data_IF_750498268037
#
_entry.id   IF_750498268037
#
_cell.length_a   1.000
_cell.length_b   1.000
_cell.length_c   1.000
_cell.angle_alpha   90.00
_cell.angle_beta   90.00
_cell.angle_gamma   90.00
#
_symmetry.space_group_name_H-M   'P 1'
#
loop_
_entity.id
_entity.type
_entity.pdbx_description
1 polymer ?
#
# COMPACT_ATOMS: atom_id res chain seq x y z
N UNK A 1 71.60 33.50 34.71
CA UNK A 1 72.61 33.65 33.88
C UNK A 1 72.93 32.95 32.63
N UNK A 2 72.87 33.62 31.62
CA UNK A 2 73.57 32.98 30.25
C UNK A 2 73.52 34.05 29.51
N UNK A 3 74.47 34.65 28.80
CA UNK A 3 74.94 35.84 28.08
C UNK A 3 74.66 35.58 26.36
N UNK A 4 73.84 36.54 25.51
CA UNK A 4 74.46 37.17 24.09
C UNK A 4 73.67 36.14 23.56
N UNK A 5 73.39 36.80 22.26
CA UNK A 5 74.17 37.43 21.44
C UNK A 5 73.01 38.37 20.53
N UNK A 6 73.27 39.59 19.89
CA UNK A 6 72.42 40.81 18.84
C UNK A 6 73.41 40.30 17.75
N UNK A 7 72.76 39.97 16.72
CA UNK A 7 73.19 39.69 15.24
C UNK A 7 72.27 40.87 14.31
N UNK A 8 72.50 41.47 13.08
CA UNK A 8 72.37 42.60 12.85
C UNK A 8 70.81 42.27 11.48
N UNK A 9 70.15 43.13 11.40
CA UNK A 9 69.26 42.77 10.06
C UNK A 9 70.17 43.63 8.86
N UNK A 10 69.85 42.75 7.82
CA UNK A 10 70.11 42.84 6.54
C UNK A 10 68.80 42.72 5.90
N UNK A 11 68.42 43.94 5.14
CA UNK A 11 67.04 44.68 4.14
C UNK A 11 67.50 43.54 3.09
N UNK A 12 67.26 43.10 2.30
CA UNK A 12 67.33 42.09 1.17
C UNK A 12 66.11 43.10 0.19
N UNK A 13 66.08 44.04 -0.35
CA UNK A 13 65.23 44.61 -1.70
C UNK A 13 65.03 43.15 -2.21
N UNK A 14 64.26 42.36 -2.39
CA UNK A 14 63.74 42.15 -3.73
C UNK A 14 62.53 42.70 -4.82
N UNK A 15 63.14 43.54 -5.94
CA UNK A 15 62.11 43.76 -6.63
C UNK A 15 60.68 42.86 -7.19
N UNK A 16 59.51 43.38 -6.57
CA UNK A 16 58.32 42.62 -7.53
C UNK A 16 58.52 43.49 -8.57
N UNK A 17 58.60 43.73 -9.48
CA UNK A 17 58.73 44.35 -10.69
C UNK A 17 56.83 44.15 -11.32
N UNK A 18 56.20 45.45 -10.41
CA UNK A 18 55.20 45.61 -11.31
C UNK A 18 55.35 45.87 -12.92
N UNK A 19 54.25 44.48 -13.57
CA UNK A 19 53.82 45.10 -14.77
C UNK A 19 52.55 44.56 -15.46
N UNK A 20 51.79 45.42 -15.47
CA UNK A 20 50.54 45.68 -16.50
C UNK A 20 49.12 45.44 -15.84
N UNK A 21 48.94 45.89 -15.07
CA UNK A 21 47.25 46.44 -15.22
C UNK A 21 46.88 47.44 -15.80
N UNK A 22 46.97 46.83 -17.57
CA UNK A 22 46.16 47.79 -18.23
C UNK A 22 46.19 47.02 -20.03
N UNK A 23 45.38 46.22 -20.23
CA UNK A 23 45.27 45.87 -21.36
C UNK A 23 43.94 44.58 -21.73
N UNK A 24 43.12 44.09 -21.01
CA UNK A 24 42.30 42.98 -20.97
C UNK A 24 41.24 43.56 -20.96
N UNK A 25 40.52 45.04 -20.42
CA UNK A 25 39.33 45.21 -20.70
C UNK A 25 38.91 46.42 -21.73
N UNK A 26 39.96 46.58 -23.10
CA UNK A 26 39.41 47.48 -23.78
C UNK A 26 39.34 46.61 -25.24
N UNK A 27 39.81 45.64 -25.08
CA UNK A 27 39.40 44.19 -26.14
C UNK A 27 37.66 43.52 -26.41
N UNK A 28 37.41 43.30 -25.51
CA UNK A 28 35.73 43.51 -25.58
C UNK A 28 35.01 44.30 -25.11
N UNK A 29 35.33 45.67 -25.13
CA UNK A 29 34.70 46.50 -25.61
C UNK A 29 34.82 47.01 -26.81
N UNK A 30 36.13 46.95 -27.35
CA UNK A 30 36.36 47.02 -28.62
C UNK A 30 35.89 46.37 -30.16
N UNK A 31 35.30 45.57 -29.01
CA UNK A 31 35.05 44.65 -30.15
C UNK A 31 33.13 44.55 -30.22
N UNK A 32 32.46 45.22 -29.22
CA UNK A 32 31.00 45.41 -28.81
C UNK A 32 31.18 46.90 -29.57
N UNK A 33 32.07 47.39 -29.53
CA UNK A 33 32.52 48.82 -30.39
C UNK A 33 32.61 48.44 -31.95
N UNK A 34 33.04 47.72 -32.22
CA UNK A 34 33.60 47.77 -33.38
C UNK A 34 32.06 46.53 -34.07
N UNK A 35 31.69 45.75 -33.74
CA UNK A 35 30.25 45.20 -34.29
C UNK A 35 29.00 46.30 -34.35
N UNK A 36 28.87 47.07 -33.42
CA UNK A 36 28.12 48.38 -33.74
C UNK A 36 28.35 49.49 -34.93
N UNK A 37 29.48 49.25 -35.44
CA UNK A 37 30.57 50.30 -36.66
C UNK A 37 29.89 49.88 -37.92
N UNK A 38 29.24 48.52 -37.54
CA UNK A 38 27.97 47.98 -39.14
C UNK A 38 27.12 48.29 -39.32
N UNK A 39 26.48 48.76 -38.15
CA UNK A 39 25.11 48.78 -38.37
C UNK A 39 24.56 50.23 -38.50
N UNK A 40 23.57 50.12 -39.07
CA UNK A 40 23.42 51.15 -40.22
C UNK A 40 21.64 51.70 -39.02
N UNK A 41 21.03 52.55 -38.44
CA UNK A 41 19.88 52.54 -38.20
C UNK A 41 19.31 53.54 -39.37
N UNK A 42 17.89 53.51 -39.21
CA UNK A 42 16.99 54.26 -40.61
C UNK A 42 15.89 53.36 -39.68
N UNK A 43 14.55 54.54 -39.53
CA UNK A 43 13.70 55.04 -39.13
C UNK A 43 12.53 54.64 -40.20
N UNK A 44 11.79 53.39 -40.05
CA UNK A 44 10.53 52.98 -41.02
C UNK A 44 9.82 54.70 -41.14
N UNK A 45 9.34 54.24 -42.96
CA UNK A 45 8.87 55.66 -43.41
C UNK A 45 7.22 55.46 -42.75
N UNK A 46 7.33 56.63 -42.93
CA UNK A 46 5.27 57.01 -42.82
C UNK A 46 4.27 56.08 -43.12
N UNK A 47 3.55 55.63 -42.91
CA UNK A 47 2.97 54.00 -43.58
C UNK A 47 2.09 54.95 -44.97
N UNK A 48 1.32 56.03 -44.34
CA UNK A 48 0.67 56.82 -44.96
C UNK A 48 1.29 57.97 -45.76
N UNK A 49 2.19 57.88 -46.49
CA UNK A 49 3.18 59.11 -47.30
C UNK A 49 2.21 58.66 -48.55
N UNK A 50 1.81 59.51 -48.85
CA UNK A 50 0.19 59.74 -50.23
C UNK A 50 0.00 61.52 -50.39
N UNK A 51 -0.37 61.35 -51.68
CA UNK A 51 -0.31 63.33 -52.08
C UNK A 51 -1.22 63.73 -51.44
N UNK A 52 -2.18 63.06 -50.61
CA UNK A 52 -3.25 63.84 -49.69
C UNK A 52 -3.21 63.69 -48.24
N UNK A 53 -1.94 63.90 -47.86
CA UNK A 53 -1.42 63.97 -46.06
C UNK A 53 -2.48 64.34 -45.51
N UNK A 54 -2.74 63.46 -44.47
CA UNK A 54 -4.04 63.71 -43.95
C UNK A 54 -3.03 64.23 -42.10
N UNK A 55 -3.77 65.33 -41.60
CA UNK A 55 -3.86 65.46 -40.28
C UNK A 55 -3.44 64.71 -39.39
N UNK A 56 -4.27 63.23 -39.46
CA UNK A 56 -4.39 62.16 -38.79
C UNK A 56 -3.34 61.01 -39.22
N UNK A 57 -2.52 61.10 -40.13
CA UNK A 57 -1.69 60.22 -40.89
C UNK A 57 -0.57 60.16 -39.80
N UNK A 58 0.27 61.03 -39.32
CA UNK A 58 1.52 60.78 -38.05
C UNK A 58 0.60 59.80 -37.13
N UNK A 59 -0.30 60.35 -36.76
CA UNK A 59 -1.01 59.53 -35.33
C UNK A 59 -1.29 58.53 -35.29
N UNK A 60 -1.93 57.46 -37.04
CA UNK A 60 -1.70 56.34 -37.48
C UNK A 60 -0.26 55.65 -37.37
N UNK A 61 0.73 56.47 -37.89
CA UNK A 61 1.77 55.85 -38.14
C UNK A 61 2.66 55.49 -36.58
N UNK A 62 2.30 56.61 -35.65
CA UNK A 62 2.48 56.16 -34.47
C UNK A 62 2.22 55.47 -32.78
N UNK A 63 0.99 55.16 -33.39
CA UNK A 63 0.32 53.76 -33.25
C UNK A 63 0.63 52.82 -33.75
N UNK A 64 0.41 52.36 -34.94
CA UNK A 64 1.21 51.49 -35.76
C UNK A 64 2.59 50.47 -35.47
N UNK A 65 3.26 51.55 -35.95
CA UNK A 65 4.79 51.50 -35.54
C UNK A 65 5.50 51.71 -34.71
N UNK A 66 5.30 53.03 -34.26
CA UNK A 66 5.74 53.80 -33.36
C UNK A 66 7.42 54.64 -33.76
N UNK A 67 7.90 54.77 -32.77
CA UNK A 67 9.45 55.20 -33.42
C UNK A 67 9.92 53.96 -33.53
N UNK A 68 9.84 52.85 -34.61
CA UNK A 68 10.71 52.04 -34.63
C UNK A 68 11.25 51.90 -36.02
N UNK A 69 12.92 51.65 -35.84
CA UNK A 69 13.73 51.78 -36.65
C UNK A 69 13.89 50.07 -37.02
N UNK A 70 14.74 50.33 -38.48
CA UNK A 70 15.53 48.93 -38.76
C UNK A 70 17.07 49.26 -38.58
N UNK A 71 17.63 48.69 -37.49
CA UNK A 71 19.14 48.24 -37.45
C UNK A 71 19.86 47.32 -38.31
N UNK A 72 20.13 47.69 -40.13
CA UNK A 72 20.48 46.91 -40.96
C UNK A 72 22.51 46.89 -40.66
N UNK A 73 22.10 45.62 -40.62
CA UNK A 73 23.46 44.79 -40.36
C UNK A 73 24.07 45.14 -42.08
N UNK A 74 25.21 45.87 -42.19
CA UNK A 74 25.46 45.92 -43.79
C UNK A 74 26.44 44.65 -44.30
N UNK A 75 26.55 43.84 -43.64
CA UNK A 75 27.53 42.66 -44.03
C UNK A 75 26.17 41.36 -44.04
N UNK A 76 25.70 40.98 -43.42
CA UNK A 76 24.46 40.55 -43.40
C UNK A 76 22.91 40.34 -43.19
N UNK A 77 22.23 41.04 -44.04
CA UNK A 77 20.71 41.48 -43.94
C UNK A 77 19.98 40.59 -43.23
N UNK A 78 20.60 39.33 -43.17
CA UNK A 78 19.09 38.62 -42.37
C UNK A 78 19.37 38.70 -41.17
N UNK A 79 20.45 39.60 -40.55
CA UNK A 79 20.98 39.96 -38.86
C UNK A 79 20.44 41.48 -38.93
N UNK A 80 19.21 41.86 -39.15
CA UNK A 80 18.76 42.69 -39.19
C UNK A 80 17.93 43.21 -38.21
N UNK A 81 17.84 44.10 -36.99
CA UNK A 81 17.01 44.18 -36.10
C UNK A 81 16.16 45.38 -36.26
N UNK A 82 14.61 45.06 -35.38
CA UNK A 82 14.06 46.21 -35.12
C UNK A 82 14.15 46.85 -33.87
N UNK A 83 14.44 48.14 -33.45
CA UNK A 83 14.40 48.92 -32.65
C UNK A 83 13.70 49.67 -32.27
N UNK A 84 12.61 49.39 -31.24
CA UNK A 84 11.29 49.91 -30.89
C UNK A 84 11.41 50.90 -29.93
N UNK A 85 11.48 52.19 -29.99
CA UNK A 85 11.50 53.50 -29.04
C UNK A 85 10.11 54.23 -28.41
N UNK A 86 10.42 54.37 -26.99
CA UNK A 86 8.84 54.66 -26.56
C UNK A 86 8.91 56.48 -26.52
N UNK A 87 7.89 57.06 -26.32
CA UNK A 87 7.82 58.14 -26.52
C UNK A 87 8.32 59.17 -25.88
N UNK A 88 8.65 58.76 -24.49
CA UNK A 88 9.23 59.66 -23.41
C UNK A 88 9.92 58.60 -22.73
N UNK A 89 11.01 58.86 -21.37
CA UNK A 89 11.63 58.39 -20.61
C UNK A 89 10.75 58.01 -19.01
N UNK A 90 9.52 57.80 -19.52
CA UNK A 90 8.59 57.39 -18.20
C UNK A 90 7.82 56.33 -18.69
N UNK A 91 7.69 56.23 -20.24
CA UNK A 91 7.12 54.78 -21.24
C UNK A 91 7.89 54.25 -21.72
N UNK A 92 6.95 53.05 -22.27
CA UNK A 92 7.77 51.99 -22.71
C UNK A 92 7.48 51.30 -24.49
N UNK A 93 8.20 50.96 -25.01
CA UNK A 93 7.81 50.83 -26.82
C UNK A 93 5.98 50.51 -26.62
N UNK A 94 5.30 50.82 -27.13
CA UNK A 94 4.13 50.39 -27.09
C UNK A 94 3.40 50.53 -28.77
N UNK A 95 3.84 50.30 -29.62
CA UNK A 95 3.49 50.76 -30.79
C UNK A 95 2.80 48.83 -31.50
N UNK A 96 1.66 48.93 -31.74
CA UNK A 96 0.81 47.77 -32.59
C UNK A 96 1.89 46.74 -32.76
N UNK A 97 3.22 47.05 -34.03
CA UNK A 97 3.61 46.11 -34.33
C UNK A 97 4.69 45.56 -33.11
N UNK A 98 5.11 46.73 -32.35
CA UNK A 98 6.03 45.81 -30.74
C UNK A 98 4.68 44.67 -30.07
N UNK A 99 3.68 45.29 -29.75
CA UNK A 99 2.98 44.32 -29.04
C UNK A 99 2.44 43.34 -29.93
N UNK A 100 2.29 43.19 -31.33
CA UNK A 100 1.82 42.55 -31.83
C UNK A 100 2.93 41.27 -31.46
N UNK A 101 4.28 41.32 -31.66
CA UNK A 101 5.73 40.46 -31.63
C UNK A 101 5.67 40.19 -30.16
N UNK A 102 5.30 40.72 -29.52
CA UNK A 102 5.39 40.05 -28.04
C UNK A 102 4.86 39.46 -27.46
N UNK A 103 3.41 39.82 -27.67
CA UNK A 103 1.83 39.01 -27.55
C UNK A 103 2.09 37.47 -28.52
N UNK A 104 2.81 37.39 -28.98
CA UNK A 104 3.09 36.11 -30.27
C UNK A 104 3.86 35.50 -29.92
N UNK A 105 5.21 36.35 -29.86
CA UNK A 105 6.03 35.46 -28.61
C UNK A 105 5.97 34.76 -27.79
N UNK A 106 4.89 35.43 -26.75
CA UNK A 106 4.66 34.97 -25.43
C UNK A 106 3.78 33.58 -25.38
N UNK A 107 2.50 33.96 -26.40
CA UNK A 107 1.51 33.16 -26.91
C UNK A 107 2.07 31.74 -27.47
N UNK A 108 2.77 32.00 -28.30
CA UNK A 108 3.20 30.83 -29.27
C UNK A 108 4.94 30.48 -29.08
N UNK A 109 5.46 30.44 -28.30
CA UNK A 109 6.78 30.62 -28.32
C UNK A 109 7.74 31.06 -29.18
N UNK A 110 8.84 30.74 -29.38
CA UNK A 110 9.91 30.62 -30.68
C UNK A 110 10.63 29.43 -30.62
N UNK A 111 11.13 29.32 -31.98
CA UNK A 111 12.69 28.47 -32.19
C UNK A 111 13.62 28.90 -32.31
N UNK A 112 14.95 28.58 -32.84
CA UNK A 112 16.32 29.20 -32.81
C UNK A 112 16.03 29.86 -34.67
N UNK A 113 16.38 30.90 -34.74
CA UNK A 113 16.40 31.52 -35.88
C UNK A 113 15.33 32.77 -36.18
N UNK A 114 14.04 32.66 -34.81
CA UNK A 114 13.04 33.48 -35.15
C UNK A 114 13.85 34.80 -34.40
N UNK A 115 13.24 36.10 -34.78
CA UNK A 115 13.07 37.28 -34.49
C UNK A 115 12.19 37.61 -33.52
N UNK A 116 13.12 37.44 -32.06
CA UNK A 116 12.55 37.80 -31.00
C UNK A 116 12.37 39.46 -30.38
N UNK A 117 11.53 39.52 -29.54
CA UNK A 117 11.98 40.59 -28.38
C UNK A 117 12.74 39.73 -27.03
N UNK A 118 13.66 40.60 -26.77
CA UNK A 118 14.69 39.74 -25.55
C UNK A 118 14.10 39.86 -24.26
N UNK A 119 13.64 38.97 -23.31
CA UNK A 119 13.14 39.01 -22.19
C UNK A 119 14.45 38.85 -21.26
N UNK A 120 14.15 39.55 -19.73
CA UNK A 120 14.64 38.96 -18.82
C UNK A 120 14.28 37.84 -17.93
N UNK A 121 15.21 37.67 -16.44
CA UNK A 121 14.36 36.67 -16.13
C UNK A 121 12.94 35.85 -15.33
N UNK A 122 12.59 37.61 -15.47
CA UNK A 122 11.10 37.85 -15.23
C UNK A 122 9.77 37.43 -16.19
N UNK A 123 10.33 37.28 -17.83
CA UNK A 123 9.82 37.59 -18.74
C UNK A 123 9.36 38.63 -19.26
N UNK A 124 9.88 39.73 -18.98
CA UNK A 124 9.90 41.23 -19.56
C UNK A 124 10.62 41.35 -20.49
N UNK A 125 10.67 42.46 -21.44
CA UNK A 125 11.64 42.99 -22.01
C UNK A 125 12.33 43.42 -21.86
N UNK A 126 13.35 43.38 -22.50
CA UNK A 126 15.08 44.25 -21.70
C UNK A 126 14.74 45.78 -22.91
N UNK A 127 14.50 46.29 -21.78
CA UNK A 127 14.61 47.63 -22.07
C UNK A 127 16.15 48.38 -21.71
N UNK A 128 16.52 48.89 -22.64
CA UNK A 128 17.83 49.72 -23.01
C UNK A 128 17.41 51.01 -22.84
N UNK A 129 17.68 52.24 -21.90
CA UNK A 129 18.16 53.97 -21.76
C UNK A 129 18.36 54.46 -23.19
N UNK A 130 17.91 54.84 -23.89
CA UNK A 130 18.60 55.52 -25.34
C UNK A 130 18.36 56.74 -24.89
N UNK A 131 18.90 57.75 -25.93
CA UNK A 131 18.98 59.65 -26.57
C UNK A 131 18.36 59.45 -27.66
N UNK A 132 17.49 59.91 -27.92
CA UNK A 132 16.79 60.74 -29.03
C UNK A 132 17.00 62.19 -29.13
N UNK A 133 17.33 62.74 -30.47
CA UNK A 133 17.56 64.07 -31.05
C UNK A 133 15.82 64.24 -31.60
N UNK A 134 15.32 65.00 -31.33
CA UNK A 134 13.76 65.17 -31.83
C UNK A 134 13.99 67.29 -31.75
N UNK A 135 13.75 67.57 -33.33
CA UNK A 135 13.78 68.76 -33.63
C UNK A 135 14.99 69.69 -32.10
N UNK A 136 16.00 69.05 -32.65
CA UNK A 136 17.09 69.78 -32.08
C UNK A 136 17.16 69.37 -30.96
N UNK A 137 16.38 68.70 -30.10
CA UNK A 137 16.65 68.43 -28.31
C UNK A 137 16.64 67.17 -27.93
N UNK A 138 18.20 66.93 -27.27
CA UNK A 138 18.31 65.82 -27.05
C UNK A 138 16.98 65.51 -25.75
N UNK A 139 16.32 63.81 -26.25
CA UNK A 139 15.30 63.48 -25.10
C UNK A 139 15.78 62.21 -24.52
N UNK A 140 15.82 61.66 -23.35
CA UNK A 140 15.92 60.32 -23.07
C UNK A 140 14.90 59.68 -23.19
N UNK A 141 14.92 58.52 -23.71
CA UNK A 141 13.72 57.58 -24.34
C UNK A 141 13.94 55.98 -24.04
N UNK A 142 12.92 55.24 -23.44
CA UNK A 142 13.18 53.36 -24.03
C UNK A 142 13.63 53.16 -24.70
N UNK A 143 13.90 51.97 -25.18
CA UNK A 143 13.95 50.96 -26.65
C UNK A 143 14.12 49.56 -25.98
N UNK A 144 13.73 48.88 -26.84
CA UNK A 144 13.49 47.53 -26.69
C UNK A 144 14.22 47.14 -28.38
N UNK A 145 15.28 46.09 -28.55
CA UNK A 145 16.11 45.76 -30.11
C UNK A 145 15.78 44.20 -29.98
N UNK A 146 15.02 44.02 -30.87
CA UNK A 146 14.90 42.41 -31.26
C UNK A 146 16.24 41.64 -31.72
N UNK A 147 16.38 40.37 -31.45
CA UNK A 147 17.53 39.69 -32.10
C UNK A 147 16.99 38.39 -32.49
N UNK A 148 17.92 37.98 -32.90
CA UNK A 148 17.51 36.23 -33.42
C UNK A 148 18.16 35.42 -32.42
N UNK A 149 17.02 34.64 -32.17
CA UNK A 149 16.67 33.51 -30.98
C UNK A 149 18.05 32.39 -31.26
N UNK A 150 19.04 32.56 -29.91
CA UNK A 150 19.48 31.78 -30.51
C UNK A 150 19.43 30.12 -29.37
N UNK A 151 20.35 28.77 -29.53
CA UNK A 151 19.72 27.60 -28.82
C UNK A 151 19.45 28.15 -27.39
N UNK A 152 20.46 29.09 -26.87
CA UNK A 152 20.43 29.13 -25.11
C UNK A 152 18.76 30.20 -24.89
N UNK A 153 18.60 30.93 -26.26
CA UNK A 153 16.78 31.42 -25.98
C UNK A 153 15.61 30.43 -25.84
N UNK A 154 16.13 29.82 -26.53
CA UNK A 154 15.23 28.46 -26.91
C UNK A 154 15.36 27.47 -25.34
N UNK A 155 16.24 27.26 -24.69
CA UNK A 155 16.67 26.57 -23.49
C UNK A 155 15.58 27.06 -22.39
N UNK A 156 15.63 28.41 -22.56
CA UNK A 156 14.37 29.33 -21.28
C UNK A 156 13.24 28.78 -21.37
N UNK A 157 12.61 29.25 -20.38
CA UNK A 157 11.11 29.03 -19.64
C UNK A 157 9.86 29.55 -20.82
N UNK A 158 10.85 30.84 -21.94
CA UNK A 158 9.92 31.63 -22.39
C UNK A 158 9.44 31.13 -24.01
N UNK A 159 10.26 29.70 -24.07
CA UNK A 159 10.71 29.27 -25.72
C UNK A 159 8.86 28.77 -26.14
N UNK A 160 8.38 28.09 -25.11
CA UNK A 160 7.22 27.19 -25.43
C UNK A 160 5.89 28.39 -25.55
N UNK A 161 6.26 29.36 -25.24
CA UNK A 161 5.16 30.21 -24.71
C UNK A 161 3.79 29.38 -24.05
N UNK A 162 2.71 30.63 -23.61
CA UNK A 162 2.18 30.03 -22.79
C UNK A 162 1.00 28.48 -23.53
N UNK A 163 1.07 28.47 -24.49
CA UNK A 163 0.80 27.30 -25.84
C UNK A 163 1.13 25.62 -25.00
N UNK A 164 2.34 25.99 -25.02
CA UNK A 164 3.25 25.18 -24.55
C UNK A 164 3.15 24.38 -22.98
N UNK A 165 3.04 25.36 -22.10
CA UNK A 165 2.56 25.10 -20.70
C UNK A 165 1.04 24.58 -20.63
N UNK A 166 0.01 25.16 -21.39
CA UNK A 166 -1.57 24.58 -21.20
C UNK A 166 -1.36 22.87 -21.95
N UNK A 167 -0.11 23.04 -22.55
CA UNK A 167 -0.62 21.52 -23.90
C UNK A 167 -0.04 20.52 -22.57
N UNK A 168 0.97 21.09 -21.86
CA UNK A 168 1.45 19.89 -21.01
C UNK A 168 0.32 20.16 -19.71
N UNK A 169 0.00 21.12 -19.14
CA UNK A 169 -1.24 20.59 -18.50
C UNK A 169 -2.06 20.17 -18.71
N UNK A 170 -2.90 19.76 -20.08
CA UNK A 170 -4.04 18.88 -20.60
C UNK A 170 -3.47 17.56 -20.55
N UNK A 171 -1.87 17.50 -20.68
CA UNK A 171 -1.41 15.95 -20.86
C UNK A 171 -1.29 15.30 -19.60
N UNK A 172 -0.93 16.39 -18.62
CA UNK A 172 -0.88 16.52 -17.04
C UNK A 172 -2.57 15.46 -16.53
N UNK A 173 -3.43 16.77 -17.18
CA UNK A 173 -4.33 16.32 -16.49
C UNK A 173 -5.17 15.16 -16.98
N UNK A 174 -5.56 14.64 -18.18
CA UNK A 174 -5.29 13.38 -18.79
C UNK A 174 -4.44 11.90 -18.30
N UNK A 175 -3.64 12.75 -17.79
CA UNK A 175 -2.55 11.11 -16.91
C UNK A 175 -3.30 10.98 -15.54
N UNK A 176 -3.96 12.13 -14.80
CA UNK A 176 -4.52 11.99 -13.36
C UNK A 176 -6.13 11.38 -13.39
N UNK A 177 -6.69 12.13 -14.53
CA UNK A 177 -7.88 11.45 -15.25
C UNK A 177 -8.12 9.55 -15.32
N UNK A 178 -6.86 9.22 -15.83
CA UNK A 178 -6.44 7.67 -16.53
C UNK A 178 -6.44 7.25 -14.81
N UNK A 179 -5.87 7.82 -13.65
CA UNK A 179 -4.96 7.47 -12.64
C UNK A 179 -6.39 7.19 -11.68
N UNK A 180 -7.16 8.28 -11.55
CA UNK A 180 -8.72 8.17 -11.07
C UNK A 180 -8.81 7.20 -11.52
N UNK A 181 -9.81 7.08 -12.53
CA UNK A 181 -10.88 5.95 -13.32
C UNK A 181 -9.87 4.21 -12.89
N UNK A 182 -8.92 3.93 -13.04
CA UNK A 182 -8.15 2.99 -12.62
C UNK A 182 -8.69 2.92 -10.77
N UNK A 183 -8.24 3.82 -9.72
CA UNK A 183 -8.43 3.74 -8.63
C UNK A 183 -10.06 3.42 -8.27
N UNK A 184 -10.65 4.30 -9.05
CA UNK A 184 -12.46 3.79 -9.07
C UNK A 184 -13.07 2.58 -9.13
N UNK A 185 -12.34 1.75 -10.23
CA UNK A 185 -12.03 0.24 -11.00
C UNK A 185 -12.11 -0.69 -9.76
N UNK A 186 -10.75 -0.03 -9.00
CA UNK A 186 -9.78 -0.64 -8.07
C UNK A 186 -10.99 -0.80 -6.43
N UNK A 187 -11.48 0.28 -6.45
CA UNK A 187 -12.40 0.19 -5.24
C UNK A 187 -13.67 -0.66 -5.67
N UNK A 188 -14.03 -0.41 -6.68
CA UNK A 188 -15.22 -0.97 -7.04
C UNK A 188 -15.05 -2.83 -6.96
N UNK A 189 -13.95 -3.17 -7.56
CA UNK A 189 -13.42 -4.72 -7.45
C UNK A 189 -13.35 -5.04 -5.55
N UNK A 190 -12.72 -3.97 -4.88
CA UNK A 190 -12.41 -4.43 -3.66
C UNK A 190 -14.00 -4.25 -2.79
N UNK A 191 -14.72 -3.28 -3.46
CA UNK A 191 -16.24 -3.61 -3.05
C UNK A 191 -16.68 -4.74 -2.77
N UNK A 192 -16.92 -5.35 -4.02
CA UNK A 192 -17.18 -6.37 -4.60
C UNK A 192 -17.10 -7.52 -3.86
N UNK A 193 -15.40 -7.76 -3.47
CA UNK A 193 -14.92 -8.71 -2.46
C UNK A 193 -15.17 -8.21 -1.03
N UNK A 194 -15.01 -7.76 -0.83
CA UNK A 194 -15.90 -7.60 1.08
C UNK A 194 -17.63 -8.20 1.33
N UNK A 195 -18.18 -7.70 -0.18
CA UNK A 195 -19.46 -7.78 -0.39
C UNK A 195 -19.60 -9.72 0.03
N UNK A 196 -18.78 -10.10 -0.68
CA UNK A 196 -18.56 -11.56 -0.49
C UNK A 196 -18.00 -12.20 0.30
N UNK A 197 -16.82 -11.79 1.28
CA UNK A 197 -16.57 -12.64 2.34
C UNK A 197 -17.81 -12.00 3.42
N UNK A 198 -18.49 -10.90 3.52
CA UNK A 198 -19.50 -10.95 4.04
C UNK A 198 -20.46 -11.87 4.14
N UNK A 199 -20.88 -12.12 2.70
CA UNK A 199 -22.23 -13.20 2.60
C UNK A 199 -21.70 -14.52 2.70
N UNK A 200 -20.61 -15.44 2.45
CA UNK A 200 -19.50 -15.89 3.15
C UNK A 200 -19.77 -15.96 4.34
N UNK A 201 -19.08 -15.64 5.08
CA UNK A 201 -19.31 -14.87 6.87
C UNK A 201 -20.26 -14.72 7.62
N UNK A 202 -21.46 -15.04 6.87
CA UNK A 202 -22.98 -14.78 7.31
C UNK A 202 -23.51 -16.16 7.08
N UNK A 203 -23.10 -16.96 6.22
CA UNK A 203 -23.54 -18.36 5.95
C UNK A 203 -22.54 -19.62 7.05
N UNK A 204 -21.89 -18.85 7.18
CA UNK A 204 -20.85 -19.78 8.53
C UNK A 204 -21.41 -19.62 9.73
N UNK A 205 -21.90 -18.65 9.96
CA UNK A 205 -22.83 -18.45 11.18
C UNK A 205 -23.69 -18.65 11.25
N UNK A 206 -24.62 -19.00 9.74
CA UNK A 206 -25.82 -20.12 9.97
C UNK A 206 -25.46 -21.16 10.38
N UNK A 207 -24.12 -22.02 9.92
CA UNK A 207 -24.00 -23.06 9.83
C UNK A 207 -23.13 -23.81 11.06
N UNK A 208 -22.56 -22.56 12.29
CA UNK A 208 -22.49 -22.51 13.40
C UNK A 208 -23.86 -22.95 13.91
N UNK A 209 -24.68 -21.92 13.93
CA UNK A 209 -26.04 -22.30 14.73
C UNK A 209 -26.68 -24.05 14.72
N UNK A 210 -26.34 -24.09 13.11
CA UNK A 210 -27.23 -25.25 12.81
C UNK A 210 -26.33 -26.27 13.74
N UNK A 211 -24.78 -26.48 14.09
CA UNK A 211 -23.98 -27.39 14.43
C UNK A 211 -23.83 -27.57 16.08
N UNK A 212 -24.32 -26.09 16.48
CA UNK A 212 -24.77 -26.34 17.52
C UNK A 212 -26.06 -26.70 18.50
N UNK A 213 -27.16 -26.31 17.73
CA UNK A 213 -28.39 -26.89 17.73
C UNK A 213 -28.54 -28.57 17.36
N UNK A 214 -27.33 -29.40 16.94
CA UNK A 214 -26.75 -30.73 16.85
C UNK A 214 -26.43 -30.66 17.83
N UNK A 215 -25.76 -30.46 18.76
CA UNK A 215 -24.52 -30.57 19.82
C UNK A 215 -25.43 -30.57 21.30
N UNK A 216 -26.15 -29.88 21.22
CA UNK A 216 -27.37 -29.61 22.44
C UNK A 216 -27.96 -30.88 22.12
N UNK A 217 -29.08 -31.56 20.62
CA UNK A 217 -29.36 -32.62 20.80
C UNK A 217 -28.59 -33.56 21.16
N UNK A 218 -27.20 -33.80 20.95
CA UNK A 218 -26.58 -35.29 21.31
C UNK A 218 -26.19 -35.32 22.59
N UNK A 219 -25.83 -33.79 23.29
CA UNK A 219 -25.75 -33.65 24.84
C UNK A 219 -27.39 -34.24 25.72
N UNK A 220 -28.71 -34.16 24.86
CA UNK A 220 -30.12 -34.78 25.44
C UNK A 220 -29.84 -36.11 25.59
N UNK A 221 -29.29 -36.49 24.21
CA UNK A 221 -29.53 -37.98 23.93
C UNK A 221 -28.86 -38.84 24.84
N UNK A 222 -27.45 -38.26 24.86
CA UNK A 222 -26.06 -39.34 25.86
C UNK A 222 -26.84 -39.18 26.93
N UNK A 223 -27.18 -38.07 27.66
CA UNK A 223 -27.97 -38.06 29.16
C UNK A 223 -29.27 -39.17 28.99
N UNK A 224 -30.04 -39.32 28.40
CA UNK A 224 -31.10 -39.86 28.05
C UNK A 224 -30.80 -41.20 28.32
N UNK A 225 -29.91 -41.97 27.25
CA UNK A 225 -29.01 -43.09 27.68
C UNK A 225 -28.25 -42.99 28.83
N UNK A 226 -27.14 -42.50 29.70
CA UNK A 226 -26.66 -42.66 30.70
C UNK A 226 -27.63 -42.78 31.72
N UNK A 227 -28.99 -42.02 31.49
CA UNK A 227 -29.91 -42.40 32.60
C UNK A 227 -30.39 -43.94 32.71
N UNK A 228 -30.74 -44.76 30.83
CA UNK A 228 -31.77 -46.03 30.65
C UNK A 228 -30.66 -46.57 31.11
N UNK A 229 -28.91 -46.61 30.84
CA UNK A 229 -28.60 -47.77 31.41
C UNK A 229 -27.97 -48.12 32.59
N UNK A 230 -28.57 -46.90 33.21
CA UNK A 230 -28.14 -46.83 34.91
C UNK A 230 -29.14 -47.37 35.88
N UNK A 231 -30.15 -47.21 34.78
CA UNK A 231 -31.57 -48.27 35.63
C UNK A 231 -31.58 -49.42 35.14
N UNK A 232 -31.34 -50.16 33.68
CA UNK A 232 -31.15 -50.77 33.64
C UNK A 232 -30.56 -51.92 34.09
N UNK A 233 -29.17 -51.25 34.51
CA UNK A 233 -28.16 -51.99 35.27
C UNK A 233 -28.49 -52.02 36.56
N UNK A 234 -29.22 -51.28 37.30
CA UNK A 234 -30.20 -50.94 39.01
C UNK A 234 -30.77 -52.53 38.90
N UNK A 235 -31.49 -52.54 37.85
CA UNK A 235 -32.64 -53.37 37.94
C UNK A 235 -32.14 -55.02 37.71
N UNK A 236 -31.60 -54.91 37.06
CA UNK A 236 -30.44 -56.43 36.94
C UNK A 236 -29.43 -56.35 38.00
N UNK A 237 -29.06 -55.67 38.34
CA UNK A 237 -28.21 -55.93 39.69
C UNK A 237 -29.55 -56.33 40.87
N UNK A 238 -30.72 -55.95 40.48
CA UNK A 238 -31.65 -56.41 42.00
C UNK A 238 -31.77 -57.86 41.37
N UNK A 239 -32.30 -58.34 40.33
CA UNK A 239 -32.42 -59.60 39.88
C UNK A 239 -31.67 -60.27 40.38
N UNK A 240 -30.23 -60.49 39.96
CA UNK A 240 -29.16 -61.07 40.32
C UNK A 240 -28.83 -60.95 41.95
N UNK A 241 -29.33 -60.28 42.76
CA UNK A 241 -29.26 -60.20 44.29
C UNK A 241 -30.11 -60.99 44.70
N UNK A 242 -31.19 -60.80 44.21
CA UNK A 242 -32.52 -62.45 44.46
C UNK A 242 -32.51 -63.68 43.87
N UNK A 243 -31.93 -63.37 42.97
CA UNK A 243 -31.61 -65.06 42.28
C UNK A 243 -30.43 -65.52 43.69
N UNK A 244 -29.03 -64.64 44.14
CA UNK A 244 -28.74 -65.04 44.49
C UNK A 244 -28.63 -65.84 46.08
N UNK A 245 -29.69 -65.04 46.23
CA UNK A 245 -30.60 -64.91 47.28
C UNK A 245 -31.29 -66.60 47.84
N UNK A 246 -32.32 -66.95 46.44
CA UNK A 246 -32.81 -67.89 46.00
C UNK A 246 -31.67 -69.31 46.23
N UNK A 247 -30.59 -68.96 45.97
CA UNK A 247 -29.84 -70.26 45.07
C UNK A 247 -28.87 -70.14 47.12
N UNK A 248 -28.75 -69.30 47.55
CA UNK A 248 -28.26 -69.73 49.42
C UNK A 248 -29.25 -70.24 50.00
N UNK A 249 -30.43 -70.19 49.90
CA UNK A 249 -31.64 -70.83 50.22
C UNK A 249 -31.57 -72.34 50.18
N UNK A 250 -31.54 -72.64 48.64
CA UNK A 250 -31.97 -73.73 48.09
C UNK A 250 -30.26 -74.33 48.50
N UNK A 251 -29.14 -74.35 48.30
CA UNK A 251 -28.30 -74.80 49.21
C UNK A 251 -28.17 -75.19 50.89
N UNK A 252 -28.65 -73.95 51.82
CA UNK A 252 -29.10 -74.36 52.63
C UNK A 252 -30.32 -76.17 52.94
N UNK A 253 -31.24 -75.99 52.19
CA UNK A 253 -31.80 -76.76 52.06
C UNK A 253 -31.49 -78.03 51.24
N UNK A 254 -30.39 -77.96 50.72
CA UNK A 254 -29.89 -79.23 50.07
C UNK A 254 -28.82 -80.11 51.23
N UNK A 255 -28.45 -79.15 51.84
CA UNK A 255 -27.74 -79.48 53.44
C UNK A 255 -28.30 -80.17 54.10
N UNK A 256 -29.52 -79.28 54.08
CA UNK A 256 -31.01 -80.07 55.92
C UNK A 256 -30.93 -81.83 54.77
N UNK A 257 -30.93 -81.33 53.75
CA UNK A 257 -31.46 -82.66 52.91
C UNK A 257 -30.79 -84.48 53.12
N UNK A 258 -29.75 -83.61 53.03
CA UNK A 258 -28.43 -84.98 52.98
C UNK A 258 -28.29 -85.19 54.41
N UNK A 259 -28.27 -84.51 55.26
CA UNK A 259 -27.95 -84.74 56.65
C UNK A 259 -29.26 -85.27 57.15
N UNK A 260 -30.62 -85.09 56.67
CA UNK A 260 -32.11 -86.22 56.77
C UNK A 260 -31.68 -87.48 56.18
N UNK A 261 -31.10 -87.70 55.04
CA UNK A 261 -31.10 -88.91 54.53
C UNK A 261 -30.10 -89.97 55.24
N UNK A 262 -28.68 -89.06 55.51
CA UNK A 262 -27.46 -90.01 56.19
C UNK A 262 -28.31 -90.26 57.43
N UNK A 263 -29.05 -89.27 58.12
CA UNK A 263 -29.98 -89.98 59.31
C UNK A 263 -30.81 -91.22 58.74
N UNK A 264 -31.49 -91.34 58.35
CA UNK A 264 -32.50 -92.29 57.26
C UNK A 264 -31.25 -93.48 57.29
N UNK A 265 -30.14 -93.76 56.48
CA UNK A 265 -28.95 -94.45 56.19
C UNK A 265 -29.06 -95.08 57.35
N UNK A 266 -28.36 -94.75 58.32
CA UNK A 266 -28.33 -94.93 59.77
C UNK A 266 -29.21 -95.69 60.55
N UNK A 267 -30.67 -95.27 60.22
CA UNK A 267 -31.59 -96.23 61.08
C UNK A 267 -32.30 -97.07 60.15
N UNK A 268 -31.92 -97.47 59.06
CA UNK A 268 -32.05 -98.65 58.01
C UNK A 268 -30.51 -99.74 58.49
N UNK A 269 -29.82 -98.93 59.24
CA UNK A 269 -28.19 -99.87 59.43
C UNK A 269 -28.41 -100.39 60.65
N UNK A 270 -29.02 -99.52 61.47
CA UNK A 270 -29.52 -100.52 62.83
C UNK A 270 -30.84 -101.74 62.81
N UNK A 271 -31.59 -101.20 61.42
CA UNK A 271 -32.72 -101.87 61.39
C UNK A 271 -32.32 -103.44 61.22
N UNK A 272 -31.33 -103.56 59.92
CA UNK A 272 -30.71 -104.64 59.83
C UNK A 272 -30.07 -105.37 60.10
N UNK A 273 -29.52 -104.56 61.65
CA UNK A 273 -28.24 -105.06 62.65
C UNK A 273 -29.11 -105.69 63.45
N UNK A 274 -30.14 -105.14 64.34
CA UNK A 274 -31.19 -105.77 64.71
C UNK A 274 -31.84 -107.22 64.19
N UNK A 275 -32.21 -106.86 63.70
CA UNK A 275 -32.55 -108.05 62.19
C UNK A 275 -31.84 -109.29 62.46
N UNK A 276 -30.57 -109.21 61.97
CA UNK A 276 -29.65 -110.26 61.95
C UNK A 276 -29.50 -110.83 63.51
N UNK A 277 -29.34 -109.96 64.09
CA UNK A 277 -28.87 -110.05 65.56
C UNK A 277 -30.27 -111.31 66.35
N UNK A 278 -31.46 -110.98 65.96
CA UNK A 278 -32.92 -111.35 66.01
C UNK A 278 -32.35 -112.63 65.29
N UNK A 279 -32.68 -113.24 64.09
CA UNK A 279 -31.95 -114.30 63.26
C UNK A 279 -31.00 -115.55 64.32
N UNK A 280 -29.68 -114.29 64.28
CA UNK A 280 -29.03 -115.43 65.58
C UNK A 280 -29.10 -116.02 66.56
N UNK A 281 -30.18 -114.96 67.08
CA UNK A 281 -30.79 -115.78 68.72
C UNK A 281 -31.61 -116.93 68.48
N UNK A 282 -32.28 -116.72 67.16
CA UNK A 282 -33.45 -117.60 66.65
C UNK A 282 -32.68 -118.98 66.00
N UNK A 283 -31.88 -118.79 65.51
CA UNK A 283 -31.24 -120.09 65.20
C UNK A 283 -30.36 -120.85 66.53
N UNK A 284 -29.88 -119.69 67.52
CA UNK A 284 -29.34 -120.24 68.43
C UNK A 284 -30.73 -121.24 69.33
N UNK A 285 -31.32 -120.52 69.41
CA UNK A 285 -32.76 -121.48 70.30
C UNK A 285 -33.13 -122.76 69.80
N UNK A 286 -33.44 -122.65 68.27
CA UNK A 286 -34.01 -123.60 67.38
C UNK A 286 -32.72 -124.91 67.75
N UNK A 287 -31.27 -124.23 67.76
CA UNK A 287 -30.27 -125.92 68.15
C UNK A 287 -30.56 -126.04 69.49
N UNK A 288 -31.22 -124.85 70.30
CA UNK A 288 -30.89 -125.41 72.11
C UNK A 288 -32.24 -126.19 72.12
N UNK A 289 -33.44 -126.24 71.12
CA UNK A 289 -34.44 -126.75 71.07
C UNK A 289 -34.23 -128.41 70.86
N UNK A 290 -33.35 -128.30 69.92
CA UNK A 290 -33.05 -129.41 68.85
C UNK A 290 -32.04 -130.55 70.06
N UNK A 291 -31.12 -129.58 70.68
CA UNK A 291 -30.30 -130.58 71.87
C UNK A 291 -31.09 -130.71 73.26
N UNK A 292 -32.10 -130.08 73.73
CA UNK A 292 -32.79 -130.34 74.32
C UNK A 292 -33.48 -131.50 73.90
N UNK A 293 -34.28 -131.95 72.75
CA UNK A 293 -35.15 -133.00 72.35
C UNK A 293 -34.02 -134.46 71.82
N UNK A 294 -32.85 -134.40 71.30
CA UNK A 294 -32.17 -135.33 71.42
C UNK A 294 -31.56 -135.70 72.87
N UNK A 295 -31.39 -134.80 73.74
CA UNK A 295 -31.09 -135.22 75.35
C UNK A 295 -32.44 -136.04 75.78
N UNK A 296 -33.57 -135.52 75.66
CA UNK A 296 -34.35 -136.25 76.19
C UNK A 296 -34.75 -137.63 75.74
N UNK A 297 -34.71 -137.80 73.99
CA UNK A 297 -34.59 -139.02 73.13
C UNK A 297 -33.78 -140.22 74.07
N UNK A 298 -32.43 -139.39 74.15
CA UNK A 298 -31.36 -140.02 75.09
C UNK A 298 -32.06 -140.76 76.33
N UNK A 299 -32.76 -140.27 77.16
CA UNK A 299 -33.42 -140.36 78.62
C UNK A 299 -34.75 -141.17 78.32
N UNK A 300 -34.97 -141.36 77.60
CA UNK A 300 -36.86 -142.40 77.20
C UNK A 300 -35.99 -143.62 76.69
N UNK A 301 -34.47 -144.17 76.38
CA UNK A 301 -34.27 -145.27 75.87
C UNK A 301 -33.02 -146.23 77.11
#
# INVERSE_FOLDING_TARGET
MKTMKLLPLKIAVTSAMIIGLGAASTANAQQQQQQQKTKTEVFLPNLFDNDYYDLTDPLYHSMILGDTATLFDQQDNSKSQLKFYSNDKDSVPDSLLFSKLLHEQQLNGFKEGDTIIPLDENGKPVYQLDERVENGVKKQVYSVTTKIATEDDVNSAYSRGIQGDIDDLYDFNREVSDYLKETHDYNERQTEAIDALNKASSANTDRIDTAEERIDKNEYDIKALESNVGKDLLDLSGRLIDQKADIAQNQANIQDLAAYNELQDQYAQKQTEAIDALNKASSENTQNIEDLAAYNELQDA
#
